data_IF_799652506962
#
_entry.id   IF_799652506962
#
_cell.length_a   1.000
_cell.length_b   1.000
_cell.length_c   1.000
_cell.angle_alpha   90.00
_cell.angle_beta   90.00
_cell.angle_gamma   90.00
#
_symmetry.space_group_name_H-M   'P 1'
#
loop_
_entity.id
_entity.type
_entity.pdbx_description
1 polymer ?
#
# COMPACT_ATOMS: atom_id res chain seq x y z
N UNK A 1 -27.56 -10.32 -17.95
CA UNK A 1 -26.43 -11.23 -16.81
C UNK A 1 -25.69 -9.85 -16.40
N UNK A 2 -25.80 -9.12 -15.38
CA UNK A 2 -24.90 -7.68 -14.89
C UNK A 2 -23.76 -8.23 -14.72
N UNK A 3 -22.81 -8.05 -14.76
CA UNK A 3 -20.95 -8.15 -15.15
C UNK A 3 -20.85 -7.05 -14.10
N UNK A 4 -21.42 -6.77 -12.87
CA UNK A 4 -21.04 -6.03 -12.13
C UNK A 4 -19.93 -7.04 -11.15
N UNK A 5 -18.56 -6.31 -11.17
CA UNK A 5 -17.08 -6.40 -10.43
C UNK A 5 -17.69 -6.53 -9.11
N UNK A 6 -17.77 -7.45 -8.33
CA UNK A 6 -18.15 -7.54 -6.88
C UNK A 6 -17.25 -7.06 -6.09
N UNK A 7 -17.50 -5.58 -5.19
CA UNK A 7 -16.89 -5.01 -4.68
C UNK A 7 -16.03 -5.84 -3.38
N UNK A 8 -16.24 -6.84 -3.31
CA UNK A 8 -15.85 -7.99 -2.84
C UNK A 8 -14.70 -8.44 -3.14
N UNK A 9 -14.35 -8.54 -4.50
CA UNK A 9 -13.49 -9.03 -5.49
C UNK A 9 -12.35 -7.94 -5.45
N UNK A 10 -13.01 -6.62 -5.83
CA UNK A 10 -11.92 -5.42 -5.42
C UNK A 10 -10.96 -5.56 -4.39
N UNK A 11 -12.09 -5.24 -3.08
CA UNK A 11 -11.22 -5.17 -1.83
C UNK A 11 -10.23 -6.43 -1.41
N UNK A 12 -10.47 -7.94 -1.82
CA UNK A 12 -9.46 -8.96 -1.97
C UNK A 12 -8.56 -8.59 -2.58
N UNK A 13 -8.74 -7.98 -3.54
CA UNK A 13 -7.68 -7.73 -5.16
C UNK A 13 -6.57 -6.83 -4.67
N UNK A 14 -7.30 -5.84 -3.90
CA UNK A 14 -6.03 -4.79 -3.55
C UNK A 14 -5.35 -5.22 -2.23
N UNK A 15 -6.05 -5.90 -1.07
CA UNK A 15 -5.57 -6.59 0.05
C UNK A 15 -4.51 -7.64 -0.52
N UNK A 16 -4.37 -8.79 -1.50
CA UNK A 16 -3.60 -9.39 -1.93
C UNK A 16 -2.41 -8.51 -2.64
N UNK A 17 -2.52 -7.91 -3.38
CA UNK A 17 -1.47 -7.20 -3.79
C UNK A 17 -0.60 -6.42 -2.93
N UNK A 18 -1.55 -5.89 -2.20
CA UNK A 18 -1.11 -5.35 -1.17
C UNK A 18 -0.32 -5.41 -0.11
N UNK A 19 -0.46 -6.69 -0.04
CA UNK A 19 0.21 -7.93 1.53
C UNK A 19 1.50 -8.40 0.46
N UNK A 20 1.62 -8.74 -0.85
CA UNK A 20 2.06 -9.50 -1.52
C UNK A 20 3.31 -9.11 -2.06
N UNK A 21 3.27 -7.68 -2.64
CA UNK A 21 3.91 -7.06 -3.12
C UNK A 21 5.56 -6.88 -2.40
N UNK A 22 5.41 -7.05 -1.46
CA UNK A 22 6.98 -6.56 -0.48
C UNK A 22 7.36 -7.65 -0.18
N UNK A 23 6.91 -9.39 -0.61
CA UNK A 23 7.51 -10.00 -0.51
C UNK A 23 7.69 -10.95 -2.04
N UNK A 24 6.73 -10.49 -2.94
CA UNK A 24 7.11 -11.01 -4.05
C UNK A 24 7.73 -10.30 -5.04
N UNK A 25 8.39 -8.90 -5.01
CA UNK A 25 9.53 -8.07 -5.42
C UNK A 25 10.44 -8.35 -5.31
N UNK A 26 11.44 -9.23 -3.55
CA UNK A 26 12.34 -9.78 -3.48
C UNK A 26 12.53 -10.64 -4.14
N UNK A 27 11.45 -11.89 -3.82
CA UNK A 27 11.59 -13.29 -4.51
C UNK A 27 12.05 -13.31 -5.33
N UNK A 28 11.22 -12.75 -6.56
CA UNK A 28 11.04 -12.53 -7.76
C UNK A 28 12.78 -12.16 -8.44
N UNK A 29 13.20 -11.18 -7.89
CA UNK A 29 14.42 -10.99 -7.84
C UNK A 29 15.46 -11.75 -7.88
N UNK A 30 15.33 -12.49 -6.79
CA UNK A 30 16.01 -13.84 -6.73
C UNK A 30 16.06 -14.34 -7.63
N UNK A 31 15.14 -14.96 -7.86
CA UNK A 31 14.63 -16.05 -8.81
C UNK A 31 15.37 -15.61 -10.12
N UNK A 32 15.44 -14.76 -10.52
CA UNK A 32 16.13 -13.96 -11.71
C UNK A 32 17.72 -13.92 -11.82
N UNK A 33 17.74 -13.54 -10.55
CA UNK A 33 19.61 -13.06 -10.59
C UNK A 33 20.48 -14.19 -10.04
N UNK A 34 19.43 -15.44 -9.71
CA UNK A 34 20.17 -16.67 -8.60
C UNK A 34 21.03 -16.14 -7.53
N UNK A 35 20.53 -14.89 -7.31
CA UNK A 35 21.44 -14.46 -5.72
C UNK A 35 20.30 -13.80 -5.15
N UNK A 36 20.10 -14.02 -3.61
CA UNK A 36 19.37 -13.68 -2.49
C UNK A 36 19.92 -12.33 -2.52
N UNK A 37 19.16 -10.72 -2.38
CA UNK A 37 19.73 -9.54 -2.22
C UNK A 37 18.53 -9.02 -2.02
N UNK A 38 18.29 -8.30 -0.87
CA UNK A 38 17.23 -7.20 -0.89
C UNK A 38 17.67 -5.78 -0.66
N UNK A 39 16.81 -5.06 -2.22
CA UNK A 39 17.57 -3.58 -2.20
C UNK A 39 16.92 -2.40 -0.96
N UNK A 40 17.31 -1.42 -1.32
CA UNK A 40 17.55 -0.78 -0.08
C UNK A 40 15.75 -0.11 0.04
N UNK A 41 14.80 0.22 -1.20
CA UNK A 41 13.29 0.35 -1.02
C UNK A 41 12.69 -0.75 -1.52
N UNK A 42 11.30 -1.02 -1.41
CA UNK A 42 10.54 -2.07 -2.33
C UNK A 42 10.25 -0.90 -3.87
N UNK A 43 10.38 0.56 -4.04
CA UNK A 43 10.32 1.08 -5.24
C UNK A 43 11.79 0.92 -6.05
N UNK A 44 12.82 0.25 -5.13
CA UNK A 44 14.07 0.49 -5.63
C UNK A 44 13.79 -0.95 -6.61
N UNK A 45 12.96 -2.09 -6.35
CA UNK A 45 12.90 -2.83 -7.57
C UNK A 45 11.97 -2.36 -9.04
N UNK A 46 11.56 -1.05 -8.73
CA UNK A 46 11.35 -0.11 -10.51
C UNK A 46 12.58 -0.34 -11.47
N UNK A 47 14.09 -0.38 -10.60
CA UNK A 47 15.49 -0.23 -11.35
C UNK A 47 15.56 -2.37 -12.16
N UNK A 48 14.91 -2.96 -11.73
CA UNK A 48 15.72 -4.23 -11.82
C UNK A 48 14.52 -4.61 -13.32
N UNK A 49 14.71 -6.14 -13.07
CA UNK A 49 13.73 -7.16 -13.88
C UNK A 49 12.18 -7.20 -13.24
N UNK A 50 11.86 -6.60 -11.70
CA UNK A 50 10.32 -6.86 -11.21
C UNK A 50 10.29 -5.46 -11.81
N UNK A 51 10.43 -4.81 -12.07
CA UNK A 51 9.93 -3.35 -12.64
C UNK A 51 8.25 -3.40 -13.28
N UNK A 52 8.28 -4.65 -14.36
CA UNK A 52 7.10 -5.10 -15.13
C UNK A 52 5.53 -5.56 -13.74
N UNK A 53 6.32 -6.45 -12.98
CA UNK A 53 5.44 -6.39 -11.52
C UNK A 53 5.25 -5.46 -10.46
N UNK A 54 6.47 -4.57 -10.38
CA UNK A 54 5.76 -3.14 -9.45
C UNK A 54 4.91 -2.37 -10.31
N UNK A 55 4.84 -2.08 -11.25
CA UNK A 55 4.29 -0.65 -12.15
C UNK A 55 2.66 -1.58 -12.65
N UNK A 56 2.73 -2.70 -12.93
CA UNK A 56 1.52 -3.24 -13.31
C UNK A 56 0.82 -4.00 -11.70
N UNK A 57 1.45 -3.75 -10.58
CA UNK A 57 0.47 -3.89 -9.31
C UNK A 57 0.22 -2.90 -9.07
N UNK A 58 0.75 -1.73 -8.85
CA UNK A 58 0.20 -0.15 -8.38
C UNK A 58 -0.57 0.23 -9.26
N UNK A 59 -0.69 0.08 -10.98
CA UNK A 59 -1.62 0.12 -11.75
C UNK A 59 -2.97 0.00 -11.37
N UNK A 60 -2.96 -1.51 -11.21
CA UNK A 60 -4.17 -2.60 -10.83
C UNK A 60 -4.71 -1.97 -9.38
N UNK A 61 -3.87 -1.78 -8.39
CA UNK A 61 -4.33 -1.36 -7.56
C UNK A 61 -5.47 0.36 -7.23
N UNK A 62 -4.30 0.90 -8.56
CA UNK A 62 -4.81 2.59 -8.33
C UNK A 62 -6.40 2.07 -9.18
N UNK A 63 -6.68 1.66 -10.50
CA UNK A 63 -7.63 0.93 -11.05
C UNK A 63 -8.56 0.37 -9.98
N UNK A 64 -8.29 -0.13 -9.14
CA UNK A 64 -9.44 -1.00 -8.54
C UNK A 64 -9.95 -0.14 -7.39
N UNK A 65 -9.23 0.72 -7.12
CA UNK A 65 -9.48 1.73 -5.58
C UNK A 65 -10.14 2.98 -6.51
N UNK A 66 -10.23 3.18 -7.95
CA UNK A 66 -10.89 4.46 -8.49
C UNK A 66 -12.31 3.42 -8.85
N UNK A 67 -12.52 2.15 -9.51
CA UNK A 67 -13.35 1.30 -9.22
C UNK A 67 -14.33 1.32 -8.15
N UNK A 68 -13.66 1.29 -7.01
CA UNK A 68 -14.61 1.62 -5.50
C UNK A 68 -15.59 2.41 -5.22
N UNK A 69 -16.88 2.17 -5.76
CA UNK A 69 -17.81 3.28 -5.27
C UNK A 69 -18.67 2.90 -4.76
N UNK A 70 -18.56 2.90 -3.35
CA UNK A 70 -19.13 3.16 -2.01
C UNK A 70 -20.48 4.16 -1.66
N UNK A 71 -19.85 5.00 -0.92
CA UNK A 71 -20.29 6.29 -0.42
C UNK A 71 -19.44 7.43 -1.08
N UNK A 72 -19.95 8.31 -0.84
CA UNK A 72 -19.48 9.77 -1.60
C UNK A 72 -17.93 9.98 -1.33
N UNK A 73 -17.50 9.71 0.24
CA UNK A 73 -16.60 10.08 0.66
C UNK A 73 -15.35 9.43 0.31
N UNK A 74 -16.03 8.42 0.54
CA UNK A 74 -15.50 6.60 -0.03
C UNK A 74 -14.60 7.10 -1.22
N UNK A 75 -15.81 6.80 -2.39
CA UNK A 75 -15.45 7.84 -3.50
C UNK A 75 -14.30 8.69 -3.80
N UNK A 76 -14.19 9.69 -2.99
CA UNK A 76 -12.96 10.62 -3.36
C UNK A 76 -12.28 10.42 -2.60
N UNK A 77 -12.23 9.75 -1.45
CA UNK A 77 -10.48 9.31 -0.97
C UNK A 77 -10.03 8.22 -1.74
N UNK A 78 -10.72 7.06 -2.40
CA UNK A 78 -10.52 6.03 -2.71
C UNK A 78 -9.74 6.45 -4.18
N UNK A 79 -10.27 7.17 -5.19
CA UNK A 79 -9.99 8.16 -6.26
C UNK A 79 -8.31 8.53 -6.02
N UNK A 80 -8.52 9.65 -5.24
CA UNK A 80 -7.55 9.91 -4.46
C UNK A 80 -6.23 9.56 -4.91
N UNK A 81 -6.65 8.26 -3.68
CA UNK A 81 -5.40 6.83 -3.21
C UNK A 81 -5.11 6.14 -4.45
N UNK A 82 -6.33 5.98 -5.81
CA UNK A 82 -5.89 5.23 -6.90
C UNK A 82 -5.18 6.12 -7.83
N UNK A 83 -5.46 7.65 -7.96
CA UNK A 83 -4.58 8.39 -8.90
C UNK A 83 -3.18 8.28 -8.09
N UNK A 84 -2.92 8.26 -7.27
CA UNK A 84 -1.58 8.35 -6.40
C UNK A 84 -0.58 7.03 -6.81
N UNK A 85 -1.70 6.12 -6.47
CA UNK A 85 -0.72 4.76 -6.93
C UNK A 85 -0.46 4.73 -7.93
N UNK A 86 -1.02 5.05 -8.96
CA UNK A 86 -0.48 5.45 -10.48
C UNK A 86 0.86 6.15 -10.79
N UNK A 87 0.29 7.31 -10.09
CA UNK A 87 1.54 8.35 -9.85
C UNK A 87 2.80 7.93 -9.22
N UNK A 88 3.00 6.95 -8.45
CA UNK A 88 3.97 5.95 -7.79
C UNK A 88 4.70 5.12 -9.26
N UNK A 89 3.56 4.25 -9.63
CA UNK A 89 4.09 3.17 -10.82
C UNK A 89 4.38 4.56 -12.13
N UNK A 90 4.18 5.54 -12.21
CA UNK A 90 4.69 6.51 -13.50
C UNK A 90 6.17 6.73 -13.08
N UNK A 91 6.14 7.45 -11.81
CA UNK A 91 7.64 8.01 -11.43
C UNK A 91 8.12 7.62 -10.88
N UNK A 92 9.17 7.20 -11.58
CA UNK A 92 11.01 6.42 -11.41
C UNK A 92 11.32 6.57 -9.78
N UNK A 93 11.84 6.10 -9.03
CA UNK A 93 12.44 6.87 -7.47
C UNK A 93 13.40 7.26 -8.22
N UNK A 94 14.37 8.06 -7.12
CA UNK A 94 15.72 8.69 -7.53
C UNK A 94 16.92 7.48 -7.85
N UNK A 95 17.23 7.90 -9.18
CA UNK A 95 18.46 6.72 -9.58
C UNK A 95 19.70 7.16 -8.48
N UNK A 96 20.88 6.48 -8.01
CA UNK A 96 22.51 6.55 -7.74
C UNK A 96 22.57 8.09 -8.17
N UNK A 97 22.83 8.60 -9.02
CA UNK A 97 22.99 9.54 -10.34
C UNK A 97 22.02 10.65 -10.70
N UNK A 98 21.28 11.33 -10.48
CA UNK A 98 20.24 11.54 -10.95
C UNK A 98 20.45 12.62 -11.58
N UNK A 99 20.25 13.07 -12.59
CA UNK A 99 19.90 14.14 -13.49
C UNK A 99 18.56 15.43 -13.26
N UNK A 100 18.62 16.76 -13.18
CA UNK A 100 17.38 16.94 -13.03
C UNK A 100 15.88 16.99 -13.05
N UNK A 101 15.75 16.08 -14.23
CA UNK A 101 14.40 15.64 -14.64
C UNK A 101 14.20 14.38 -13.66
N UNK A 102 15.40 13.52 -13.51
CA UNK A 102 14.99 12.19 -12.63
C UNK A 102 14.80 12.63 -11.19
N UNK A 103 15.81 13.66 -10.80
CA UNK A 103 14.94 14.09 -9.15
C UNK A 103 14.02 14.64 -9.13
N UNK A 104 13.37 15.50 -10.16
CA UNK A 104 11.59 15.85 -9.93
C UNK A 104 10.90 14.46 -9.84
N UNK A 105 10.98 14.11 -11.16
CA UNK A 105 10.16 12.44 -10.85
C UNK A 105 10.31 11.45 -9.61
N UNK A 106 11.85 11.82 -9.08
CA UNK A 106 11.78 11.03 -7.55
C UNK A 106 11.07 11.84 -6.81
N UNK A 107 10.78 13.03 -6.79
CA UNK A 107 10.23 14.00 -5.48
C UNK A 107 8.90 13.69 -5.82
N UNK A 108 8.43 13.37 -7.01
CA UNK A 108 6.87 13.10 -7.29
C UNK A 108 6.57 11.67 -6.98
N UNK A 109 7.50 11.05 -7.14
CA UNK A 109 7.32 9.71 -6.38
C UNK A 109 7.12 9.68 -5.28
N UNK A 110 7.94 9.86 -4.24
CA UNK A 110 7.43 9.93 -2.87
C UNK A 110 6.67 10.81 -2.40
N UNK A 111 6.57 11.75 -2.92
CA UNK A 111 5.14 12.86 -2.69
C UNK A 111 3.81 11.86 -3.38
N UNK A 112 3.67 10.75 -4.41
CA UNK A 112 2.18 10.40 -4.59
C UNK A 112 2.46 9.00 -3.48
N UNK A 113 3.53 8.62 -3.12
CA UNK A 113 3.69 7.43 -2.02
C UNK A 113 3.02 8.07 -0.80
N UNK A 114 3.64 8.99 -0.08
CA UNK A 114 3.27 9.06 0.91
C UNK A 114 1.43 9.95 0.45
N UNK A 115 1.41 10.39 0.01
CA UNK A 115 -0.30 10.74 -0.24
C UNK A 115 -1.54 9.29 -0.17
N UNK A 116 -0.63 8.04 -0.98
CA UNK A 116 -0.92 7.11 -1.06
C UNK A 116 -1.42 6.13 -0.29
N UNK A 117 -0.32 6.16 0.77
CA UNK A 117 -0.39 5.73 2.43
C UNK A 117 -1.52 6.38 3.37
N UNK A 118 -1.02 7.67 3.01
CA UNK A 118 -1.73 8.63 4.15
C UNK A 118 -3.78 8.28 3.61
N UNK A 119 -3.70 8.27 2.39
CA UNK A 119 -5.14 8.06 1.69
C UNK A 119 -5.73 7.10 2.58
N UNK A 120 -4.66 5.41 2.55
CA UNK A 120 -5.18 4.12 2.82
C UNK A 120 -5.21 4.33 4.35
N UNK A 121 -4.25 4.91 5.62
CA UNK A 121 -4.26 5.39 6.51
C UNK A 121 -6.10 5.70 7.07
N UNK A 122 -6.25 7.21 6.19
CA UNK A 122 -7.53 7.54 6.84
C UNK A 122 -9.22 6.80 5.78
N UNK A 123 -8.62 5.49 5.12
CA UNK A 123 -9.81 5.00 4.63
C UNK A 123 -10.46 4.24 5.70
N UNK A 124 -8.80 3.13 6.50
CA UNK A 124 -8.88 2.41 7.43
C UNK A 124 -9.48 2.98 8.89
N UNK A 125 -8.83 4.63 8.90
CA UNK A 125 -9.10 4.77 9.79
C UNK A 125 -10.66 5.35 10.20
N UNK A 126 -11.30 5.98 9.14
CA UNK A 126 -12.56 6.55 9.41
C UNK A 126 -13.40 6.08 8.10
N UNK A 127 -13.19 5.17 7.15
CA UNK A 127 -14.11 4.42 6.24
C UNK A 127 -14.69 3.16 6.36
N UNK A 128 -13.66 2.28 7.23
CA UNK A 128 -14.26 1.13 7.03
C UNK A 128 -14.42 0.57 8.33
N UNK A 129 -14.62 1.31 9.55
CA UNK A 129 -15.09 1.58 10.91
C UNK A 129 -16.53 1.71 11.07
N UNK A 130 -16.84 2.31 9.73
CA UNK A 130 -18.30 2.82 9.37
C UNK A 130 -19.23 1.57 9.95
N UNK A 131 -19.95 2.18 10.19
CA UNK A 131 -21.19 0.70 10.60
C UNK A 131 -22.52 2.06 10.60
N UNK A 132 -23.74 1.40 9.96
CA UNK A 132 -24.96 1.77 9.63
C UNK A 132 -25.68 1.44 10.98
N UNK A 133 -25.56 0.48 12.09
CA UNK A 133 -25.75 -0.48 13.33
C UNK A 133 -25.20 0.67 14.36
N UNK A 134 -26.32 0.94 15.19
CA UNK A 134 -25.50 1.35 16.64
C UNK A 134 -25.14 0.64 17.22
N UNK A 135 -23.56 1.11 18.49
CA UNK A 135 -22.77 0.74 18.95
C UNK A 135 -23.23 -0.31 19.51
N UNK A 136 -24.23 -0.48 20.43
CA UNK A 136 -24.58 -1.80 21.36
C UNK A 136 -25.14 -2.71 20.82
N UNK A 137 -25.30 -2.38 19.16
CA UNK A 137 -26.29 -3.59 18.66
C UNK A 137 -24.80 -4.35 17.83
N UNK A 138 -24.06 -3.60 17.66
CA UNK A 138 -22.90 -4.05 16.58
C UNK A 138 -22.46 -5.38 16.64
N UNK A 139 -22.36 -6.64 16.06
CA UNK A 139 -22.05 -7.61 16.35
C UNK A 139 -20.80 -7.46 16.99
N UNK A 140 -20.06 -8.80 17.93
CA UNK A 140 -18.57 -8.97 18.21
C UNK A 140 -17.31 -8.69 17.28
N UNK A 141 -17.63 -9.30 15.65
CA UNK A 141 -16.85 -9.57 14.99
C UNK A 141 -16.43 -8.16 14.52
N UNK A 142 -17.76 -7.14 14.33
CA UNK A 142 -17.64 -6.20 13.86
C UNK A 142 -15.92 -5.07 14.76
N UNK A 143 -16.53 -5.39 15.91
CA UNK A 143 -15.62 -4.41 17.15
C UNK A 143 -14.42 -4.93 16.61
N UNK A 144 -14.06 -5.95 16.49
CA UNK A 144 -12.74 -6.56 16.25
C UNK A 144 -11.89 -6.12 15.09
N UNK A 145 -12.80 -6.26 13.92
CA UNK A 145 -12.31 -5.81 12.68
C UNK A 145 -12.47 -4.21 12.65
N UNK A 146 -12.89 -3.45 13.40
CA UNK A 146 -12.73 -1.85 13.73
C UNK A 146 -11.57 -1.82 14.32
N UNK A 147 -10.67 -2.40 15.20
CA UNK A 147 -10.06 -2.45 15.86
C UNK A 147 -8.99 -2.76 15.43
N UNK A 148 -8.74 -3.72 14.18
CA UNK A 148 -7.69 -4.28 13.67
C UNK A 148 -7.91 -2.92 12.38
N UNK A 149 -8.51 -2.31 11.96
CA UNK A 149 -8.41 -1.57 10.98
C UNK A 149 -8.04 -0.06 11.54
N UNK A 150 -8.11 0.20 13.08
CA UNK A 150 -7.01 1.20 13.50
C UNK A 150 -6.06 1.03 13.75
N UNK A 151 -5.62 -0.58 14.28
CA UNK A 151 -4.20 -0.58 14.31
C UNK A 151 -3.57 -0.45 12.98
N UNK A 152 -3.75 -1.23 12.45
CA UNK A 152 -3.23 -0.79 10.82
C UNK A 152 -3.55 0.48 10.25
N UNK A 153 -4.15 1.68 10.53
CA UNK A 153 -4.19 2.72 10.11
C UNK A 153 -2.78 3.26 10.59
N UNK A 154 -3.01 3.41 12.04
CA UNK A 154 -1.58 3.51 13.00
C UNK A 154 -0.04 2.73 12.13
N UNK A 155 -0.07 2.24 12.05
CA UNK A 155 1.31 1.13 11.90
C UNK A 155 1.51 1.92 10.17
N UNK A 156 0.29 1.86 9.70
CA UNK A 156 0.81 2.51 8.31
C UNK A 156 1.24 4.09 8.19
N UNK A 157 0.58 4.70 9.10
CA UNK A 157 0.77 6.06 9.42
C UNK A 157 2.35 6.47 9.60
N UNK A 158 2.84 5.28 10.96
CA UNK A 158 3.95 5.16 11.95
C UNK A 158 5.47 5.15 10.90
N UNK A 159 4.81 3.77 10.11
CA UNK A 159 5.94 3.54 8.91
C UNK A 159 6.54 4.60 7.87
N UNK A 160 4.93 5.09 7.19
CA UNK A 160 5.20 6.32 6.47
C UNK A 160 6.22 7.25 6.94
N UNK A 161 5.82 7.65 7.87
CA UNK A 161 6.53 8.72 8.98
C UNK A 161 7.82 8.40 9.00
N UNK A 162 8.35 6.66 9.43
CA UNK A 162 9.45 6.74 9.67
C UNK A 162 10.48 5.93 8.76
N UNK A 163 9.67 5.81 7.49
CA UNK A 163 10.25 5.89 5.71
C UNK A 163 10.47 7.51 5.66
N UNK A 164 9.94 8.29 5.59
CA UNK A 164 10.51 9.71 4.97
C UNK A 164 11.77 10.35 6.19
N UNK A 165 12.04 9.70 7.77
CA UNK A 165 13.01 9.69 8.32
C UNK A 165 14.59 8.90 7.98
N UNK A 166 14.32 7.64 7.63
CA UNK A 166 15.32 6.86 6.94
C UNK A 166 16.59 7.03 6.86
N UNK A 167 16.77 7.85 6.02
CA UNK A 167 17.53 9.33 4.84
C UNK A 167 18.18 9.78 6.11
N UNK A 168 17.44 10.68 7.35
CA UNK A 168 18.66 10.67 8.52
C UNK A 168 19.15 9.47 8.96
N UNK A 169 19.37 8.40 9.23
CA UNK A 169 20.28 7.35 9.59
C UNK A 169 21.61 7.36 8.84
N UNK A 170 22.72 6.82 9.99
CA UNK A 170 23.68 6.59 9.11
C UNK A 170 24.07 5.96 7.64
N UNK A 171 24.50 6.08 6.94
CA UNK A 171 25.29 5.40 6.00
C UNK A 171 25.02 4.00 6.34
N UNK A 172 26.35 3.52 6.96
CA UNK A 172 26.60 2.47 7.42
C UNK A 172 25.35 1.29 8.12
N UNK A 173 23.86 2.11 8.50
CA UNK A 173 23.18 2.00 9.29
C UNK A 173 21.88 1.36 8.37
N UNK A 174 22.08 2.49 7.18
CA UNK A 174 20.86 2.04 5.77
C UNK A 174 21.52 1.06 5.33
N UNK A 175 22.73 0.74 4.50
CA UNK A 175 23.14 -0.13 3.91
C UNK A 175 23.32 -1.83 4.61
N UNK A 176 23.37 -1.63 6.10
CA UNK A 176 23.00 -2.81 6.62
C UNK A 176 21.90 -3.40 7.05
N UNK A 177 20.86 -2.39 7.52
CA UNK A 177 19.94 -2.89 7.76
C UNK A 177 18.32 -2.81 6.41
N UNK A 178 18.48 -1.63 5.69
CA UNK A 178 17.71 -1.50 4.66
C UNK A 178 16.30 -0.90 5.35
N UNK A 179 16.51 0.44 5.83
CA UNK A 179 15.45 0.80 7.05
C UNK A 179 13.88 1.68 6.26
N UNK A 180 14.31 1.75 4.76
CA UNK A 180 13.39 2.04 4.17
C UNK A 180 12.62 1.21 3.61
N UNK A 181 13.17 -0.21 3.09
CA UNK A 181 12.44 -1.21 2.78
C UNK A 181 11.56 -2.00 3.93
N UNK A 182 11.87 -2.08 4.87
CA UNK A 182 11.35 -2.63 5.93
C UNK A 182 10.01 -1.84 6.35
N UNK A 183 10.12 -0.12 6.41
CA UNK A 183 9.66 1.10 6.59
C UNK A 183 7.70 0.68 5.62
N UNK A 184 8.22 0.69 4.30
CA UNK A 184 7.36 0.61 3.23
C UNK A 184 6.94 -0.97 3.10
N UNK A 185 7.70 -1.98 3.44
CA UNK A 185 6.90 -3.21 3.19
C UNK A 185 5.92 -3.30 4.62
N UNK A 186 6.31 -2.95 6.00
CA UNK A 186 5.09 -2.95 6.80
C UNK A 186 4.26 -2.11 6.60
N UNK A 187 4.41 -1.01 6.19
CA UNK A 187 2.99 -0.10 5.42
C UNK A 187 2.49 -0.92 4.75
N UNK A 188 2.75 -1.09 3.68
CA UNK A 188 2.11 -2.04 2.50
C UNK A 188 1.61 -3.07 2.90
N UNK A 189 1.80 -4.09 3.66
CA UNK A 189 1.75 -5.10 4.17
C UNK A 189 0.21 -4.85 4.75
N UNK A 190 0.41 -4.02 6.22
CA UNK A 190 -0.72 -3.06 7.09
C UNK A 190 -1.73 -2.89 6.44
N UNK A 191 -1.77 -1.84 5.21
CA UNK A 191 -2.92 -1.72 4.78
C UNK A 191 -3.84 -3.06 3.44
N UNK A 192 -2.57 -3.11 3.05
CA UNK A 192 -2.90 -5.27 2.59
C UNK A 192 -4.13 -6.19 3.27
N UNK A 193 -3.21 -5.81 4.53
CA UNK A 193 -4.66 -6.65 5.81
C UNK A 193 -5.46 -6.25 6.08
N UNK A 194 -5.52 -4.69 6.35
CA UNK A 194 -6.84 -3.86 6.52
C UNK A 194 -7.56 -4.37 5.04
N UNK A 195 -7.62 -4.57 4.18
CA UNK A 195 -8.44 -4.67 2.72
C UNK A 195 -9.03 -5.86 2.73
N UNK A 196 -8.12 -7.06 3.42
CA UNK A 196 -8.07 -8.68 3.38
C UNK A 196 -9.34 -8.49 4.84
N UNK A 197 -9.44 -7.89 5.31
CA UNK A 197 -10.35 -8.03 6.50
C UNK A 197 -11.38 -7.11 5.98
N UNK A 198 -11.20 -6.20 5.22
CA UNK A 198 -12.42 -5.41 4.55
C UNK A 198 -13.23 -6.13 3.87
N UNK A 199 -12.70 -6.87 3.11
CA UNK A 199 -13.40 -8.33 1.78
C UNK A 199 -13.73 -9.30 2.56
N UNK A 200 -13.72 -9.54 3.87
CA UNK A 200 -14.52 -10.18 4.37
C UNK A 200 -14.25 -11.85 3.85
N UNK A 201 -12.48 -11.62 4.51
CA UNK A 201 -11.66 -13.25 4.37
C UNK A 201 -11.29 -13.63 5.68
N UNK A 202 -11.33 -13.06 6.60
CA UNK A 202 -11.20 -12.93 7.70
C UNK A 202 -11.96 -12.30 9.02
N UNK A 203 -12.44 -12.72 10.18
CA UNK A 203 -13.61 -12.29 11.17
C UNK A 203 -14.90 -12.29 10.73
N UNK A 204 -15.33 -12.81 9.55
CA UNK A 204 -16.69 -12.64 9.11
C UNK A 204 -17.55 -13.19 10.73
N UNK A 205 -19.01 -11.94 10.37
CA UNK A 205 -19.99 -12.35 11.03
C UNK A 205 -20.66 -13.56 11.16
N UNK A 206 -20.78 -14.47 12.61
CA UNK A 206 -21.38 -15.60 12.34
C UNK A 206 -22.75 -15.72 11.59
#
# INVERSE_FOLDING_TARGET
>A
MEFAVSYLFLRRAVGLIGSLLPIALPLGYSLTTGHWRLLPSVSSYYYTDMRNPFVGALCAVGVFLVCYRYQQWDDVLATVAGACAVGVAMCPPVPPAPSGLARTAGVLHVTFAACFLVAMALMCWFLFTRSDTAPQDRPPAKSTRNLVYRICAVIVLVFTGLAGLSSLASQSFIDAVHPLFWCEAVATFAFGFAWWVKGQTLFQDA
#
